data_IF_179017879582
#
_entry.id   IF_179017879582
#
_cell.length_a   1.000
_cell.length_b   1.000
_cell.length_c   1.000
_cell.angle_alpha   90.00
_cell.angle_beta   90.00
_cell.angle_gamma   90.00
#
_symmetry.space_group_name_H-M   'P 1'
#
loop_
_entity.id
_entity.type
_entity.pdbx_description
1 polymer ?
#
# COMPACT_ATOMS: atom_id res chain seq x y z
N UNK A 1 -4.79 6.29 18.91
CA UNK A 1 -4.34 7.25 17.96
C UNK A 1 -5.33 7.90 17.14
N UNK A 2 -5.30 9.22 17.62
CA UNK A 2 -6.66 9.94 16.87
C UNK A 2 -6.08 10.32 14.94
N UNK A 3 -7.13 10.87 14.56
CA UNK A 3 -7.02 10.95 12.96
C UNK A 3 -5.68 12.48 12.84
N UNK A 4 -5.63 12.84 13.36
CA UNK A 4 -4.59 13.90 13.41
C UNK A 4 -2.74 13.47 13.66
N UNK A 5 -3.44 12.76 14.92
CA UNK A 5 -1.68 11.91 14.89
C UNK A 5 -1.43 11.18 13.98
N UNK A 6 -2.41 10.61 13.31
CA UNK A 6 -1.84 9.51 12.05
C UNK A 6 -1.58 10.10 10.88
N UNK A 7 -2.27 11.28 10.34
CA UNK A 7 -1.91 11.90 9.66
C UNK A 7 -0.95 12.54 9.29
N UNK A 8 -0.09 12.74 11.12
CA UNK A 8 1.18 13.69 10.86
C UNK A 8 2.28 12.73 10.67
N UNK A 9 2.04 10.84 11.35
CA UNK A 9 3.10 9.96 11.02
C UNK A 9 2.54 9.61 9.31
N UNK A 10 1.66 10.01 8.78
CA UNK A 10 2.07 9.44 7.16
C UNK A 10 2.19 10.30 6.40
N UNK A 11 2.60 11.33 7.19
CA UNK A 11 3.00 12.63 6.15
C UNK A 11 5.14 12.66 5.73
N UNK A 12 5.34 11.48 6.81
CA UNK A 12 6.82 11.40 6.57
C UNK A 12 7.40 10.14 6.03
N UNK A 13 8.31 9.29 5.75
CA UNK A 13 8.64 8.12 6.25
C UNK A 13 8.58 7.15 5.25
N UNK A 14 8.56 5.78 4.79
CA UNK A 14 8.32 4.66 4.01
C UNK A 14 7.08 4.07 4.16
N UNK A 15 6.53 3.86 3.33
CA UNK A 15 5.37 2.79 3.46
C UNK A 15 5.55 1.45 3.01
N UNK A 16 4.66 0.55 3.54
CA UNK A 16 4.51 -0.94 2.95
C UNK A 16 3.42 -1.63 3.33
N UNK A 17 3.35 -2.16 2.65
CA UNK A 17 1.75 -3.24 2.41
C UNK A 17 2.39 -4.93 1.98
N UNK A 18 2.31 -5.33 3.59
CA UNK A 18 2.42 -6.90 3.59
C UNK A 18 1.70 -7.55 2.82
N UNK A 19 2.95 -8.70 2.25
CA UNK A 19 1.75 -9.31 1.40
C UNK A 19 0.99 -10.26 2.28
N UNK A 20 -0.15 -10.99 2.00
CA UNK A 20 -0.50 -11.83 2.88
C UNK A 20 -0.22 -13.54 2.77
N UNK A 21 0.30 -14.36 3.80
CA UNK A 21 0.88 -15.35 3.68
C UNK A 21 -0.24 -16.43 3.71
N UNK A 22 0.35 -17.20 2.75
CA UNK A 22 -1.10 -18.24 2.38
C UNK A 22 0.00 -19.91 2.60
N UNK A 23 -0.91 -20.54 3.17
CA UNK A 23 -0.33 -21.92 2.49
C UNK A 23 -0.30 -22.81 1.56
N UNK A 24 0.23 -23.63 1.22
CA UNK A 24 -0.01 -24.71 -0.28
C UNK A 24 -1.58 -25.05 -0.63
N UNK A 25 -2.61 -24.88 0.34
CA UNK A 25 -3.89 -25.10 -0.06
C UNK A 25 -4.67 -23.64 -0.42
N UNK A 26 -3.74 -22.86 -0.51
CA UNK A 26 -3.99 -21.15 -0.59
C UNK A 26 -4.88 -20.64 1.25
N UNK A 27 -4.78 -21.44 1.99
CA UNK A 27 -5.76 -20.84 3.27
C UNK A 27 -4.32 -19.90 4.28
N UNK A 28 -5.37 -19.01 5.13
CA UNK A 28 -4.57 -18.40 5.48
C UNK A 28 -3.41 -19.13 6.55
N UNK A 29 -1.79 -18.24 6.34
CA UNK A 29 -1.03 -19.36 7.13
C UNK A 29 -0.29 -18.00 7.91
N UNK A 30 -1.42 -17.86 9.42
CA UNK A 30 -0.87 -16.54 10.63
C UNK A 30 0.58 -16.89 10.80
N UNK A 31 1.02 -18.43 11.28
CA UNK A 31 2.47 -18.23 11.87
C UNK A 31 3.46 -17.63 10.42
N UNK A 32 3.02 -17.89 9.05
CA UNK A 32 4.13 -17.04 8.19
C UNK A 32 3.84 -15.98 8.44
N UNK A 33 2.48 -15.32 8.00
CA UNK A 33 2.46 -13.59 8.67
C UNK A 33 2.73 -13.29 10.02
N UNK A 34 2.96 -13.78 10.72
CA UNK A 34 3.59 -13.24 12.26
C UNK A 34 5.11 -13.34 11.85
N UNK A 35 5.57 -13.92 11.93
CA UNK A 35 7.32 -14.06 11.54
C UNK A 35 7.46 -13.01 9.98
N UNK A 36 6.71 -12.63 9.45
CA UNK A 36 7.27 -11.81 8.48
C UNK A 36 6.92 -10.41 8.73
N UNK A 37 6.19 -10.67 9.67
CA UNK A 37 5.57 -8.64 10.23
C UNK A 37 7.11 -8.58 11.46
N UNK A 38 7.55 -9.66 12.22
CA UNK A 38 8.43 -9.71 13.47
C UNK A 38 10.07 -9.69 12.17
N UNK A 39 9.69 -9.93 11.60
CA UNK A 39 11.13 -9.55 10.44
C UNK A 39 11.00 -8.20 9.41
N UNK A 40 9.73 -7.50 9.22
CA UNK A 40 10.00 -6.60 8.62
C UNK A 40 9.42 -4.92 9.70
N UNK A 41 9.24 -5.13 10.75
CA UNK A 41 9.29 -4.30 11.67
C UNK A 41 10.68 -3.53 12.16
N UNK A 42 11.50 -4.26 12.46
CA UNK A 42 12.69 -3.56 12.57
C UNK A 42 12.84 -2.51 11.35
N UNK A 43 13.04 -2.77 10.29
CA UNK A 43 13.30 -1.86 9.14
C UNK A 43 12.94 -0.23 9.12
N UNK A 44 12.12 -0.42 10.13
CA UNK A 44 11.52 1.39 10.22
C UNK A 44 10.71 1.96 8.96
N UNK A 45 9.95 0.80 8.38
CA UNK A 45 8.70 1.66 7.99
C UNK A 45 7.60 2.65 8.66
N UNK A 46 7.41 3.54 8.34
CA UNK A 46 6.07 4.78 8.97
C UNK A 46 5.21 3.74 9.59
N UNK A 47 4.59 3.01 8.51
CA UNK A 47 3.37 2.05 9.09
C UNK A 47 3.00 1.03 7.64
N UNK A 48 2.48 0.47 8.44
CA UNK A 48 1.87 -1.07 7.25
C UNK A 48 0.61 -1.06 7.19
N UNK A 49 0.45 -1.42 6.33
CA UNK A 49 -1.14 -1.70 5.44
C UNK A 49 -1.79 -3.21 5.36
N UNK A 50 -2.14 -3.62 6.16
CA UNK A 50 -2.30 -5.12 6.37
C UNK A 50 -3.90 -4.84 5.47
N UNK A 51 -4.00 -6.18 5.02
CA UNK A 51 -4.90 -6.26 4.11
C UNK A 51 -5.13 -5.42 2.55
N UNK A 52 -4.29 -5.07 2.42
CA UNK A 52 -4.43 -3.59 1.17
C UNK A 52 -3.94 -4.60 0.13
N UNK A 53 -3.75 -3.65 -1.18
CA UNK A 53 -4.00 -4.61 -2.43
C UNK A 53 -2.60 -5.78 -2.55
N UNK A 54 -1.43 -5.31 -2.42
CA UNK A 54 -0.57 -5.91 -2.03
C UNK A 54 -0.46 -7.35 -1.25
N UNK A 55 -1.23 -7.31 -0.06
CA UNK A 55 -1.70 -8.65 0.90
C UNK A 55 -3.00 -8.29 -0.04
N UNK A 56 -3.62 -8.56 -1.54
CA UNK A 56 -4.76 -9.79 -1.84
C UNK A 56 -6.04 -9.25 -1.53
N UNK A 57 -6.17 -8.37 -0.76
CA UNK A 57 -7.84 -7.77 -0.14
C UNK A 57 -8.53 -8.68 -0.81
N UNK A 58 -8.70 -8.28 -2.50
CA UNK A 58 -9.64 -8.82 -3.57
C UNK A 58 -9.92 -10.52 -3.30
N UNK A 59 -9.30 -10.96 -2.79
CA UNK A 59 -8.63 -12.63 -2.94
C UNK A 59 -9.31 -13.23 -1.11
N UNK A 60 -9.38 -12.19 -0.11
CA UNK A 60 -9.74 -12.44 1.52
C UNK A 60 -11.39 -12.84 1.54
N UNK A 61 -11.91 -14.04 2.07
CA UNK A 61 -13.04 -13.74 2.50
C UNK A 61 -13.42 -12.76 3.68
N UNK A 62 -14.76 -12.53 4.18
CA UNK A 62 -14.52 -11.88 5.62
C UNK A 62 -13.89 -12.82 6.61
N UNK A 63 -14.02 -13.71 6.86
CA UNK A 63 -13.76 -14.09 7.83
C UNK A 63 -12.31 -14.25 7.88
N UNK A 64 -11.60 -14.46 7.04
CA UNK A 64 -9.85 -14.74 6.82
C UNK A 64 -9.47 -12.93 6.96
N UNK A 65 -10.35 -12.01 6.34
CA UNK A 65 -10.26 -10.65 6.89
C UNK A 65 -9.89 -10.52 8.25
N UNK A 66 -10.73 -10.37 9.43
CA UNK A 66 -10.55 -10.86 10.28
C UNK A 66 -9.75 -10.86 11.00
N UNK A 67 -9.15 -12.51 10.56
CA UNK A 67 -7.78 -12.79 11.10
C UNK A 67 -6.72 -12.16 10.48
N UNK A 68 -6.28 -11.55 9.53
CA UNK A 68 -5.29 -11.04 8.86
C UNK A 68 -5.14 -9.79 9.62
N UNK A 69 -6.00 -8.98 9.27
CA UNK A 69 -5.99 -7.37 10.73
C UNK A 69 -5.43 -7.87 11.79
N UNK A 70 -6.47 -8.57 12.58
CA UNK A 70 -5.83 -8.94 13.99
C UNK A 70 -4.26 -9.33 14.13
N UNK A 71 -4.08 -10.50 13.19
CA UNK A 71 -2.34 -10.84 13.29
C UNK A 71 -1.94 -9.60 13.31
N UNK A 72 -2.00 -8.68 11.89
CA UNK A 72 -0.96 -7.81 11.99
C UNK A 72 -0.98 -7.02 13.11
N UNK A 73 -2.14 -6.36 13.69
CA UNK A 73 -2.10 -5.39 15.09
C UNK A 73 -2.05 -5.99 16.13
N UNK A 74 -2.28 -7.34 16.53
CA UNK A 74 -1.34 -7.84 17.72
C UNK A 74 0.01 -7.73 17.46
N UNK A 75 0.63 -8.31 16.18
CA UNK A 75 2.50 -8.78 16.05
C UNK A 75 2.41 -7.22 16.32
N UNK A 76 2.29 -5.94 15.55
CA UNK A 76 2.98 -5.04 15.16
C UNK A 76 2.50 -3.91 16.79
N UNK A 77 1.53 -3.80 17.13
CA UNK A 77 0.79 -3.01 17.73
C UNK A 77 2.07 -2.21 18.70
N UNK A 78 3.05 -2.58 19.46
CA UNK A 78 4.21 -1.55 19.73
C UNK A 78 5.21 -1.14 19.27
N UNK A 79 5.15 -1.35 17.76
CA UNK A 79 6.30 -1.13 16.79
C UNK A 79 5.91 -0.34 15.94
N UNK A 80 5.03 -0.79 15.12
CA UNK A 80 4.58 0.25 13.69
C UNK A 80 3.13 -0.13 13.77
N UNK A 81 2.58 1.52 13.63
CA UNK A 81 1.04 1.60 13.10
C UNK A 81 0.52 0.49 12.45
N UNK A 82 -0.36 0.11 12.06
CA UNK A 82 -1.32 -0.96 11.44
C UNK A 82 -2.62 -0.01 10.51
N UNK A 83 -2.60 0.38 9.34
CA UNK A 83 -3.39 0.67 8.85
C UNK A 83 -3.78 -0.85 8.20
N UNK A 84 -5.98 -0.84 7.94
CA UNK A 84 -6.32 -1.96 7.49
C UNK A 84 -7.04 -1.77 5.92
N UNK A 85 -6.34 -2.47 4.70
CA UNK A 85 -7.62 -1.94 3.90
C UNK A 85 -9.09 -2.49 3.78
N UNK A 86 -10.08 -1.57 3.13
CA UNK A 86 -11.35 -1.91 3.34
C UNK A 86 -11.78 -1.26 1.49
N UNK A 87 -13.09 -2.30 1.24
CA UNK A 87 -13.31 -1.93 -0.03
C UNK A 87 -14.57 -3.04 -0.56
N UNK A 88 -14.76 -3.33 -1.60
CA UNK A 88 -16.18 -4.01 -1.67
C UNK A 88 -17.38 -2.53 -2.65
N UNK A 89 -18.81 -3.54 -2.00
CA UNK A 89 -19.70 -2.54 -1.99
C UNK A 89 -19.41 -1.33 -0.78
N UNK A 90 -20.41 -0.42 -1.14
CA UNK A 90 -20.81 0.66 0.24
C UNK A 90 -20.75 -0.09 1.65
N UNK A 91 -21.82 -1.10 1.53
CA UNK A 91 -21.98 -1.79 3.02
C UNK A 91 -20.59 -2.52 3.66
N UNK A 92 -20.06 -3.66 2.45
CA UNK A 92 -19.07 -4.19 3.04
C UNK A 92 -17.98 -3.51 3.12
N UNK A 93 -17.61 -2.88 2.55
CA UNK A 93 -16.59 -1.73 3.54
C UNK A 93 -16.74 -0.64 4.44
N UNK A 94 -18.25 -0.66 5.49
CA UNK A 94 -18.41 -0.47 6.18
C UNK A 94 -18.02 -0.63 7.61
N UNK A 95 -18.88 -2.21 7.47
CA UNK A 95 -18.04 -3.62 7.61
C UNK A 95 -16.88 -3.86 8.23
N UNK A 96 -16.06 -3.85 7.06
CA UNK A 96 -14.89 -4.42 7.37
C UNK A 96 -14.36 -2.90 8.07
N UNK A 97 -14.73 -1.86 7.43
CA UNK A 97 -13.84 -0.28 8.72
C UNK A 97 -14.24 -0.51 10.04
N UNK A 98 -15.79 -0.71 10.34
CA UNK A 98 -16.14 -0.64 11.84
C UNK A 98 -14.87 -2.37 12.40
N UNK A 99 -15.37 -3.54 11.85
CA UNK A 99 -14.49 -4.27 11.98
C UNK A 99 -12.71 -4.47 12.18
N UNK A 100 -12.13 -3.49 11.22
CA UNK A 100 -11.36 -3.42 11.88
C UNK A 100 -10.63 -2.00 12.94
N UNK A 101 -11.36 -0.71 12.92
CA UNK A 101 -11.60 -0.45 14.10
C UNK A 101 -11.61 -1.33 15.19
N UNK A 102 -12.47 -1.86 15.35
CA UNK A 102 -12.91 -2.90 16.50
C UNK A 102 -11.49 -4.02 17.20
N UNK A 103 -10.71 -4.25 15.85
CA UNK A 103 -9.72 -5.13 15.84
C UNK A 103 -8.50 -4.05 16.24
N UNK A 104 -8.59 -2.56 16.63
CA UNK A 104 -7.33 -1.99 16.93
C UNK A 104 -6.53 -1.31 15.62
N UNK A 105 -6.71 -1.70 14.44
CA UNK A 105 -6.72 -0.66 13.50
C UNK A 105 -6.18 0.51 13.54
N UNK A 106 -5.18 1.55 13.01
CA UNK A 106 -4.75 2.69 13.70
C UNK A 106 -5.69 3.74 12.37
N UNK A 107 -5.87 2.76 11.70
CA UNK A 107 -6.41 3.95 10.31
C UNK A 107 -7.24 2.57 9.42
N UNK A 108 -7.53 3.37 7.90
CA UNK A 108 -8.25 2.69 6.94
C UNK A 108 -7.10 3.35 5.63
N UNK A 109 -6.84 2.06 4.83
CA UNK A 109 -7.20 2.52 3.44
C UNK A 109 -8.19 1.98 2.56
N UNK A 110 -8.90 2.97 1.93
CA UNK A 110 -9.86 2.80 1.28
C UNK A 110 -10.07 2.71 -0.20
N UNK A 111 -10.19 1.29 -0.60
CA UNK A 111 -9.48 0.98 -2.11
C UNK A 111 -10.48 1.24 -2.48
N UNK A 112 -10.17 1.19 -3.42
CA UNK A 112 -11.71 1.11 -5.43
C UNK A 112 -12.69 0.24 -4.43
N UNK A 113 -13.78 0.50 -5.56
CA UNK A 113 -15.10 0.18 -5.51
C UNK A 113 -15.17 -0.91 -6.55
N UNK A 114 -15.91 -1.94 -6.73
CA UNK A 114 -15.67 -2.72 -8.51
C UNK A 114 -16.38 -2.44 -8.99
N UNK A 115 -17.64 -0.95 -9.09
CA UNK A 115 -18.42 -0.55 -10.07
C UNK A 115 -17.68 0.17 -11.01
N UNK A 116 -17.77 0.04 -12.50
CA UNK A 116 -16.93 0.78 -13.27
C UNK A 116 -17.56 1.90 -13.38
N UNK A 117 -18.74 2.16 -13.45
CA UNK A 117 -19.74 3.59 -14.04
C UNK A 117 -20.09 4.48 -12.89
N UNK A 118 -20.06 4.30 -12.07
CA UNK A 118 -19.47 5.72 -10.52
C UNK A 118 -20.03 7.05 -11.50
N UNK A 119 -20.97 7.72 -10.53
CA UNK A 119 -20.54 9.39 -10.97
C UNK A 119 -19.80 9.80 -9.97
N UNK A 120 -19.39 11.22 -10.07
CA UNK A 120 -18.70 11.58 -8.54
C UNK A 120 -19.26 11.72 -7.95
N UNK A 121 -20.44 12.07 -7.46
CA UNK A 121 -21.26 12.09 -6.72
C UNK A 121 -21.60 10.84 -5.64
N UNK A 122 -22.00 9.45 -6.53
CA UNK A 122 -21.93 8.29 -6.16
C UNK A 122 -20.48 7.73 -5.34
N UNK A 123 -19.03 8.35 -6.04
CA UNK A 123 -17.73 7.86 -4.88
C UNK A 123 -18.24 8.78 -3.97
N UNK A 124 -18.38 9.88 -4.18
CA UNK A 124 -18.22 11.05 -2.82
C UNK A 124 -19.44 10.28 -1.64
N UNK A 125 -20.82 10.01 -2.52
CA UNK A 125 -21.47 9.04 -0.94
C UNK A 125 -20.80 7.87 -0.70
N UNK A 126 -20.41 6.95 -1.39
CA UNK A 126 -19.22 6.00 -0.79
C UNK A 126 -18.53 6.59 0.19
N UNK A 127 -17.39 7.12 -0.44
CA UNK A 127 -16.13 7.62 0.64
C UNK A 127 -16.81 8.44 2.14
N UNK A 128 -17.89 9.36 1.95
CA UNK A 128 -19.03 9.75 3.34
C UNK A 128 -19.45 8.94 4.11
N UNK A 129 -20.07 7.61 3.38
CA UNK A 129 -20.62 6.57 4.50
C UNK A 129 -19.52 5.75 4.86
N UNK A 130 -18.18 5.71 4.37
CA UNK A 130 -17.26 4.60 4.74
C UNK A 130 -16.85 5.48 6.36
N UNK A 131 -15.95 6.96 5.95
CA UNK A 131 -15.81 7.81 6.96
C UNK A 131 -16.44 8.42 8.22
N UNK A 132 -18.15 8.43 7.87
CA UNK A 132 -18.94 8.36 9.05
C UNK A 132 -19.35 6.96 9.65
N UNK A 133 -18.81 6.00 9.42
CA UNK A 133 -18.91 4.89 10.09
C UNK A 133 -17.77 4.90 10.54
N UNK A 134 -16.48 5.12 11.55
CA UNK A 134 -15.48 4.46 11.98
C UNK A 134 -15.16 6.22 12.34
N UNK A 135 -14.15 6.26 13.14
CA UNK A 135 -13.82 7.16 14.37
C UNK A 135 -11.86 7.52 13.90
N UNK A 136 -11.13 6.28 13.23
CA UNK A 136 -9.94 6.33 13.61
C UNK A 136 -10.02 7.30 11.61
N UNK A 137 -8.64 7.70 11.28
CA UNK A 137 -8.32 8.44 10.05
C UNK A 137 -8.71 7.30 9.10
N UNK A 138 -9.10 7.71 7.73
CA UNK A 138 -9.31 7.45 5.96
C UNK A 138 -8.55 7.71 5.62
N UNK A 139 -7.49 6.94 4.78
CA UNK A 139 -7.29 7.39 3.79
C UNK A 139 -7.53 6.55 1.99
N UNK A 140 -8.07 7.56 1.21
CA UNK A 140 -8.77 7.51 -0.06
C UNK A 140 -7.97 6.71 -0.77
N UNK A 141 -7.88 5.90 -1.69
CA UNK A 141 -6.76 5.48 -2.71
C UNK A 141 -7.76 5.82 -4.37
N UNK A 142 -7.19 6.49 -4.85
CA UNK A 142 -7.35 7.31 -5.78
C UNK A 142 -6.76 6.27 -7.33
N UNK A 143 -7.15 5.06 -7.48
CA UNK A 143 -7.44 3.81 -8.52
C UNK A 143 -8.36 3.69 -9.37
N UNK A 144 -7.89 3.43 -10.64
CA UNK A 144 -8.79 2.80 -11.51
C UNK A 144 -10.16 3.75 -11.97
N UNK A 145 -11.28 2.96 -11.40
CA UNK A 145 -12.82 3.18 -10.92
C UNK A 145 -13.04 4.52 -10.16
N UNK A 146 -12.30 4.41 -8.87
CA UNK A 146 -12.17 5.30 -7.88
C UNK A 146 -11.38 6.96 -8.68
N UNK A 147 -11.68 7.30 -9.08
CA UNK A 147 -11.13 8.67 -9.75
C UNK A 147 -12.02 9.53 -8.95
N UNK A 148 -11.43 10.42 -7.73
CA UNK A 148 -11.95 11.77 -7.58
C UNK A 148 -11.42 13.46 -7.65
N UNK A 149 -11.76 13.82 -8.46
CA UNK A 149 -11.30 15.14 -9.13
C UNK A 149 -10.86 16.00 -7.68
N UNK A 150 -10.54 17.27 -7.74
CA UNK A 150 -9.87 18.19 -6.45
C UNK A 150 -10.97 18.62 -6.46
N UNK A 151 -12.33 19.28 -7.11
CA UNK A 151 -13.32 19.73 -6.42
C UNK A 151 -14.28 18.63 -5.52
N UNK A 152 -14.23 17.47 -5.42
CA UNK A 152 -14.51 16.18 -4.75
C UNK A 152 -13.79 16.46 -3.85
N UNK A 153 -12.58 16.28 -3.56
CA UNK A 153 -11.71 16.08 -2.46
C UNK A 153 -11.89 16.94 -1.59
N UNK A 154 -11.82 18.39 -1.92
CA UNK A 154 -12.76 19.67 -1.61
C UNK A 154 -13.70 19.52 -0.42
N UNK A 155 -14.56 19.48 -0.98
CA UNK A 155 -16.20 19.01 -0.63
C UNK A 155 -15.95 17.79 0.49
N UNK A 156 -15.20 16.72 0.29
CA UNK A 156 -14.92 15.31 0.80
C UNK A 156 -14.16 15.90 2.54
N UNK A 157 -13.34 16.48 1.98
CA UNK A 157 -12.19 17.74 3.00
C UNK A 157 -13.81 18.11 4.22
N UNK A 158 -14.22 18.71 3.82
CA UNK A 158 -15.51 19.11 4.50
C UNK A 158 -16.19 18.27 5.84
N UNK A 159 -16.65 17.75 5.02
CA UNK A 159 -17.39 16.88 5.18
C UNK A 159 -17.01 15.49 6.36
N UNK A 160 -15.35 15.15 6.42
CA UNK A 160 -15.48 14.22 6.32
C UNK A 160 -14.23 14.30 7.49
N UNK A 161 -13.66 14.43 8.81
CA UNK A 161 -12.82 15.00 9.19
C UNK A 161 -11.54 14.22 9.27
N UNK A 162 -12.20 13.16 9.57
CA UNK A 162 -11.22 11.87 9.71
C UNK A 162 -10.70 11.47 8.06
N UNK A 163 -10.82 11.68 7.04
CA UNK A 163 -10.65 11.65 5.89
C UNK A 163 -9.32 12.31 6.03
N UNK A 164 -8.30 11.70 6.21
CA UNK A 164 -6.88 12.20 6.61
C UNK A 164 -5.39 12.24 5.54
N UNK A 165 -5.74 11.38 4.56
CA UNK A 165 -5.09 10.58 3.32
C UNK A 165 -5.67 10.87 1.96
N UNK A 166 -4.75 10.80 0.96
CA UNK A 166 -5.10 10.63 -0.53
C UNK A 166 -3.63 10.15 -1.15
N UNK A 167 -4.00 8.65 -1.37
CA UNK A 167 -3.33 7.70 -1.86
C UNK A 167 -3.26 7.83 -4.00
N UNK A 168 -2.69 8.42 -4.40
CA UNK A 168 -2.41 8.22 -5.86
C UNK A 168 -1.78 7.13 -6.14
N UNK A 169 -2.78 6.36 -6.63
CA UNK A 169 -2.24 5.22 -8.34
C UNK A 169 -2.78 5.12 -9.36
N UNK A 170 -2.86 6.49 -9.86
CA UNK A 170 -2.90 6.83 -11.55
C UNK A 170 -1.66 7.76 -12.00
N UNK A 171 -0.93 8.63 -11.25
CA UNK A 171 -0.16 9.08 -11.70
C UNK A 171 -0.29 10.23 -12.15
N UNK A 172 -1.71 11.26 -12.74
CA UNK A 172 -1.65 11.71 -12.88
C UNK A 172 -1.55 13.03 -12.32
N UNK A 173 -0.51 14.05 -13.02
CA UNK A 173 0.41 14.87 -12.77
C UNK A 173 -0.24 15.93 -12.23
N UNK A 174 -1.31 16.29 -13.42
CA UNK A 174 -2.39 17.30 -13.39
C UNK A 174 -3.02 17.58 -12.50
N UNK A 175 -3.84 16.59 -12.39
CA UNK A 175 -4.75 16.23 -11.15
C UNK A 175 -4.07 16.41 -9.70
N UNK A 176 -2.80 16.05 -9.82
CA UNK A 176 -2.10 16.23 -8.16
C UNK A 176 -1.95 17.28 -7.84
N UNK A 177 -1.26 17.87 -8.63
CA UNK A 177 -0.68 19.70 -8.74
C UNK A 177 -2.00 20.44 -8.49
N UNK A 178 -3.80 20.10 -9.00
CA UNK A 178 -4.50 20.59 -8.90
C UNK A 178 -4.91 20.36 -7.54
N UNK A 179 -5.27 19.28 -6.95
CA UNK A 179 -5.59 18.76 -5.80
C UNK A 179 -3.91 19.74 -4.60
N UNK A 180 -2.82 19.83 -4.63
CA UNK A 180 -2.32 19.85 -3.53
C UNK A 180 -2.33 21.47 -3.45
N UNK A 181 -3.18 21.95 -4.69
CA UNK A 181 -3.22 23.79 -4.95
C UNK A 181 -4.70 24.12 -3.92
N UNK A 182 -4.90 23.22 -3.85
CA UNK A 182 -6.67 23.01 -3.78
C UNK A 182 -6.80 23.27 -2.36
N UNK A 183 -5.71 22.11 -1.74
CA UNK A 183 -6.00 21.60 -0.15
C UNK A 183 -4.66 21.67 0.48
N UNK A 184 -3.38 22.51 -0.04
CA UNK A 184 -2.45 22.53 0.72
C UNK A 184 -2.33 21.09 1.51
N UNK A 185 -1.82 21.50 2.91
CA UNK A 185 -1.64 20.13 3.72
C UNK A 185 -2.93 19.35 4.50
N UNK A 186 -3.84 19.89 3.81
CA UNK A 186 -5.10 19.24 4.50
C UNK A 186 -5.35 17.74 4.40
N UNK A 187 -4.25 17.46 3.76
CA UNK A 187 -3.83 15.24 3.65
C UNK A 187 -2.48 15.10 3.55
N UNK A 188 -2.63 14.12 4.26
CA UNK A 188 -0.95 12.98 3.75
C UNK A 188 -1.35 12.74 2.32
N UNK A 189 -0.38 12.80 1.63
CA UNK A 189 -0.26 12.67 0.02
C UNK A 189 0.95 11.49 -0.16
N UNK A 190 0.19 10.48 -0.72
CA UNK A 190 1.17 9.20 -0.92
C UNK A 190 1.13 8.85 -2.23
N UNK A 191 2.15 8.49 -2.53
CA UNK A 191 2.57 7.80 -3.95
C UNK A 191 2.40 6.39 -3.92
N UNK A 192 1.24 5.80 -4.46
CA UNK A 192 0.38 4.92 -4.94
C UNK A 192 0.84 3.94 -5.79
N UNK A 193 1.60 4.32 -6.86
CA UNK A 193 1.52 3.55 -7.97
C UNK A 193 2.32 2.35 -8.17
N UNK A 194 2.41 1.05 -8.60
CA UNK A 194 2.57 -0.01 -8.80
C UNK A 194 4.25 0.46 -8.74
N UNK A 195 5.14 0.14 -7.82
CA UNK A 195 6.45 0.51 -7.57
C UNK A 195 6.84 2.22 -7.78
N UNK A 196 6.37 2.67 -7.13
CA UNK A 196 6.37 3.88 -6.77
C UNK A 196 7.53 4.62 -6.71
N UNK A 197 8.66 3.86 -6.32
CA UNK A 197 10.00 4.23 -5.91
C UNK A 197 10.75 5.22 -7.43
N UNK A 198 10.28 4.53 -8.91
CA UNK A 198 10.42 4.95 -9.72
C UNK A 198 10.12 6.94 -10.64
N UNK A 199 8.93 7.29 -9.22
CA UNK A 199 8.18 7.84 -9.39
C UNK A 199 8.74 9.12 -8.36
N UNK A 200 9.37 8.59 -7.17
CA UNK A 200 9.58 9.27 -6.26
C UNK A 200 10.03 11.02 -6.56
N UNK A 201 11.31 10.64 -6.57
CA UNK A 201 11.91 11.75 -7.04
C UNK A 201 10.70 13.25 -7.69
N UNK A 202 9.90 12.83 -8.91
CA UNK A 202 9.06 13.57 -9.41
C UNK A 202 7.89 14.16 -8.35
N UNK A 203 6.94 12.33 -7.58
CA UNK A 203 6.84 13.25 -6.51
C UNK A 203 6.70 13.71 -5.84
N UNK A 204 8.20 13.90 -4.62
CA UNK A 204 8.71 14.91 -3.88
C UNK A 204 8.58 16.10 -4.73
N UNK A 205 9.21 16.67 -5.33
CA UNK A 205 9.25 17.78 -6.57
C UNK A 205 7.94 18.05 -6.48
N UNK A 206 6.51 17.54 -6.17
CA UNK A 206 4.65 17.87 -6.46
C UNK A 206 4.70 18.24 -4.88
N UNK A 207 5.40 17.93 -4.14
CA UNK A 207 5.16 18.23 -2.47
C UNK A 207 4.66 16.45 -1.96
N UNK A 208 4.47 15.48 -2.20
CA UNK A 208 3.97 14.58 -1.97
C UNK A 208 5.64 13.69 -1.60
N UNK A 209 6.24 13.83 -0.71
CA UNK A 209 7.41 13.41 0.00
C UNK A 209 7.21 11.72 0.75
N UNK A 210 6.34 11.25 0.50
CA UNK A 210 5.65 9.78 0.62
C UNK A 210 5.06 8.60 -0.16
N UNK A 211 5.99 7.53 0.07
CA UNK A 211 4.91 6.39 -0.75
C UNK A 211 4.95 5.42 -0.20
N UNK A 212 4.75 3.98 -1.14
CA UNK A 212 4.53 2.83 -0.46
C UNK A 212 5.31 1.93 -1.23
N UNK A 213 6.00 1.09 -0.52
CA UNK A 213 7.34 0.49 -1.29
C UNK A 213 6.74 -0.85 -1.25
N UNK A 214 6.54 -1.54 -1.97
CA UNK A 214 6.11 -3.34 -2.54
C UNK A 214 7.55 -3.81 -2.07
N UNK A 215 8.74 -3.39 -2.80
CA UNK A 215 9.86 -4.26 -2.72
C UNK A 215 10.18 -4.40 -1.31
N UNK A 216 10.02 -3.56 -0.29
CA UNK A 216 10.03 -3.33 1.16
C UNK A 216 9.23 -4.85 1.70
N UNK A 217 8.78 -5.42 0.90
CA UNK A 217 8.73 -7.25 1.32
C UNK A 217 9.92 -8.11 1.16
N UNK A 218 10.54 -7.96 0.49
CA UNK A 218 11.90 -8.89 0.08
C UNK A 218 13.38 -7.93 0.16
N UNK A 219 13.35 -7.12 -0.45
CA UNK A 219 14.94 -6.21 -0.06
C UNK A 219 14.69 -4.85 0.83
N UNK A 220 13.76 -5.24 1.98
CA UNK A 220 13.93 -4.15 3.01
C UNK A 220 14.76 -2.85 3.13
N UNK A 221 15.55 -3.61 3.26
CA UNK A 221 17.02 -2.80 3.48
C UNK A 221 17.23 -1.74 2.18
N UNK A 222 17.57 -2.26 0.81
CA UNK A 222 17.64 -1.45 -0.11
C UNK A 222 16.55 -0.59 -0.41
N UNK A 223 15.18 -0.76 0.19
CA UNK A 223 13.60 0.04 -0.25
C UNK A 223 14.11 1.25 0.72
N UNK A 224 14.29 0.79 2.25
CA UNK A 224 15.12 2.07 2.80
C UNK A 224 15.86 3.12 1.98
N UNK A 225 17.29 2.59 1.54
CA UNK A 225 18.37 3.22 1.67
C UNK A 225 17.95 4.19 0.68
N UNK A 226 17.10 3.56 -0.68
CA UNK A 226 16.43 4.29 -1.60
C UNK A 226 15.48 5.34 -1.29
N UNK A 227 14.56 4.99 0.07
CA UNK A 227 14.01 6.69 0.45
C UNK A 227 14.79 7.19 1.05
N UNK A 228 16.07 6.91 1.83
CA UNK A 228 16.90 7.84 2.23
C UNK A 228 17.51 8.60 1.12
N UNK A 229 17.73 7.90 -0.08
CA UNK A 229 18.69 9.07 -1.03
C UNK A 229 17.72 10.00 -1.45
N UNK A 230 16.33 9.59 -1.81
CA UNK A 230 15.43 10.83 -2.10
C UNK A 230 15.49 11.78 -1.46
N UNK A 231 15.20 11.52 0.16
CA UNK A 231 15.10 12.13 1.08
C UNK A 231 15.67 12.96 1.10
N UNK A 232 17.58 12.94 0.95
CA UNK A 232 18.86 13.72 0.78
C UNK A 232 18.94 14.22 -0.26
N UNK A 233 18.01 13.79 -1.53
CA UNK A 233 18.41 14.26 -3.10
C UNK A 233 19.67 13.94 -3.25
N UNK A 234 20.10 12.91 -3.10
CA UNK A 234 20.98 11.71 -3.34
C UNK A 234 21.31 11.03 -4.76
N UNK A 235 21.21 12.46 -5.53
CA UNK A 235 20.90 11.55 -7.30
C UNK A 235 21.32 10.70 -7.75
N UNK A 236 22.99 10.69 -7.60
CA UNK A 236 23.73 9.18 -7.78
C UNK A 236 23.37 7.89 -6.81
N UNK A 237 22.87 7.76 -6.16
CA UNK A 237 22.59 6.86 -5.54
C UNK A 237 21.17 6.22 -5.94
N UNK A 238 20.55 7.80 -6.45
CA UNK A 238 18.97 7.51 -6.92
C UNK A 238 18.85 6.12 -8.27
N UNK A 239 19.89 7.34 -8.87
CA UNK A 239 20.04 6.96 -10.43
C UNK A 239 20.65 5.43 -10.07
N UNK A 240 22.10 5.13 -9.52
CA UNK A 240 22.50 3.72 -9.66
C UNK A 240 21.16 2.81 -9.36
N UNK A 241 20.27 2.68 -7.73
CA UNK A 241 19.47 1.35 -7.50
C UNK A 241 18.43 1.67 -8.90
N UNK A 242 17.92 2.95 -9.45
CA UNK A 242 17.02 2.61 -10.39
C UNK A 242 17.85 1.62 -11.96
N UNK A 243 18.89 1.93 -12.08
CA UNK A 243 19.39 1.34 -13.48
C UNK A 243 19.85 -0.28 -12.63
N UNK A 244 20.02 -0.40 -11.56
CA UNK A 244 20.87 -1.61 -11.51
C UNK A 244 20.15 -2.76 -10.70
N UNK A 245 18.51 -2.33 -10.43
CA UNK A 245 17.22 -2.91 -9.33
C UNK A 245 15.85 -2.52 -10.28
N UNK A 246 15.62 -1.24 -9.80
CA UNK A 246 14.10 -0.73 -10.57
C UNK A 246 13.66 -0.96 -11.86
N UNK A 247 14.32 -0.43 -12.76
CA UNK A 247 14.38 -0.45 -14.23
C UNK A 247 14.10 -2.08 -14.71
N UNK A 248 15.30 -3.18 -13.89
CA UNK A 248 14.76 -4.63 -14.49
C UNK A 248 13.94 -4.95 -13.69
N UNK A 249 13.52 -4.65 -12.26
CA UNK A 249 12.34 -5.38 -11.99
C UNK A 249 11.25 -4.96 -12.84
N UNK A 250 11.21 -3.98 -13.19
CA UNK A 250 10.22 -3.55 -14.09
C UNK A 250 9.87 -4.17 -15.37
N UNK A 251 10.77 -4.98 -15.83
CA UNK A 251 10.90 -5.95 -17.30
C UNK A 251 10.32 -7.36 -16.83
N UNK A 252 10.08 -7.59 -15.70
CA UNK A 252 9.84 -8.81 -15.46
C UNK A 252 8.54 -8.28 -14.65
N UNK A 253 8.29 -7.61 -14.28
CA UNK A 253 6.55 -7.27 -13.25
C UNK A 253 5.59 -6.85 -14.74
N UNK A 254 6.15 -6.43 -15.50
CA UNK A 254 5.48 -5.60 -16.94
C UNK A 254 4.96 -7.02 -17.76
N UNK A 255 5.46 -8.03 -17.46
CA UNK A 255 5.40 -9.04 -18.97
C UNK A 255 3.69 -9.91 -18.84
N UNK A 256 3.19 -9.43 -17.62
CA UNK A 256 1.81 -9.88 -17.30
C UNK A 256 0.76 -9.26 -16.57
N UNK A 257 -0.23 -9.30 -16.75
CA UNK A 257 -1.19 -8.29 -15.77
C UNK A 257 -1.21 -9.36 -14.38
N UNK A 258 -1.41 -8.12 -13.53
CA UNK A 258 -1.14 -8.75 -11.75
C UNK A 258 0.06 -8.75 -11.40
N UNK A 259 0.95 -9.29 -12.54
CA UNK A 259 2.48 -9.95 -11.96
C UNK A 259 3.23 -8.54 -10.40
N UNK A 260 2.45 -7.75 -10.53
CA UNK A 260 2.36 -6.78 -9.57
C UNK A 260 2.04 -7.01 -7.44
N UNK A 261 2.12 -8.10 -7.66
CA UNK A 261 2.00 -9.15 -6.60
C UNK A 261 2.73 -10.33 -6.56
N UNK A 262 2.67 -10.96 -7.65
CA UNK A 262 2.96 -12.17 -7.71
C UNK A 262 4.42 -11.81 -7.64
N UNK A 263 5.25 -11.13 -8.24
CA UNK A 263 6.40 -10.81 -8.15
C UNK A 263 7.30 -10.35 -6.61
N UNK A 264 6.19 -9.82 -6.19
CA UNK A 264 6.51 -9.80 -4.67
C UNK A 264 6.17 -10.65 -3.96
N UNK A 265 5.42 -11.30 -4.21
CA UNK A 265 5.59 -12.89 -3.25
C UNK A 265 6.69 -13.75 -3.72
N UNK A 266 7.35 -13.77 -4.52
CA UNK A 266 8.07 -14.48 -5.57
C UNK A 266 9.74 -13.74 -4.93
N UNK A 267 9.71 -13.03 -4.91
CA UNK A 267 10.66 -12.13 -4.32
C UNK A 267 10.77 -12.34 -2.33
N UNK A 268 9.58 -12.39 -2.23
CA UNK A 268 9.41 -12.97 -0.42
C UNK A 268 10.30 -14.12 0.03
N UNK A 269 9.54 -14.82 -1.21
CA UNK A 269 10.48 -16.59 -1.15
C UNK A 269 11.89 -16.64 -1.33
N UNK A 270 12.39 -15.64 -2.48
CA UNK A 270 13.87 -15.89 -2.64
C UNK A 270 14.40 -14.81 -1.10
N UNK A 271 13.84 -14.19 -0.72
CA UNK A 271 14.50 -14.11 0.77
C UNK A 271 14.65 -14.36 1.99
N UNK A 272 13.81 -15.93 1.64
CA UNK A 272 13.21 -16.92 2.37
C UNK A 272 12.13 -16.71 3.56
N UNK A 273 11.08 -16.02 2.89
CA UNK A 273 10.18 -15.43 3.90
C UNK A 273 9.36 -15.95 3.14
N UNK A 274 9.04 -17.51 2.76
CA UNK A 274 8.18 -17.58 1.55
C UNK A 274 6.03 -17.29 1.97
N UNK A 275 5.75 -16.62 1.23
CA UNK A 275 4.49 -16.63 1.34
C UNK A 275 3.31 -17.01 0.54
N UNK A 276 4.08 -18.33 0.59
CA UNK A 276 2.95 -18.98 -0.22
C UNK A 276 2.69 -18.56 -2.29
N UNK A 277 1.83 -19.20 -2.27
CA UNK A 277 1.25 -18.67 -3.75
C UNK A 277 0.33 -17.59 -3.68
N UNK A 278 -0.13 -16.61 -4.94
CA UNK A 278 -1.33 -15.75 -5.62
C UNK A 278 -2.79 -16.23 -5.20
N UNK A 279 -3.57 -16.51 -4.94
CA UNK A 279 -4.86 -16.79 -4.94
C UNK A 279 -5.17 -16.05 -6.53
N UNK A 280 -5.74 -16.99 -7.18
CA UNK A 280 -6.79 -16.57 -8.27
C UNK A 280 -7.67 -15.03 -8.16
N UNK A 281 -7.76 -14.32 -9.75
CA UNK A 281 -7.06 -14.42 -10.73
C UNK A 281 -5.90 -14.34 -10.59
N UNK A 282 -5.17 -13.66 -9.79
CA UNK A 282 -3.23 -13.63 -10.05
C UNK A 282 -2.68 -15.01 -10.50
N UNK A 283 -1.89 -15.33 -11.24
CA UNK A 283 -0.51 -16.19 -11.55
C UNK A 283 0.49 -15.56 -10.62
N UNK A 284 1.13 -17.38 -10.00
CA UNK A 284 2.70 -16.95 -10.18
C UNK A 284 3.25 -16.57 -11.14
N UNK A 285 4.61 -16.53 -10.95
CA UNK A 285 5.69 -16.24 -12.25
C UNK A 285 6.12 -17.44 -12.78
N UNK A 286 6.55 -17.73 -14.19
CA UNK A 286 6.92 -18.46 -14.48
C UNK A 286 8.49 -18.87 -14.16
N UNK A 287 9.06 -19.84 -14.03
CA UNK A 287 10.03 -20.43 -13.30
C UNK A 287 11.37 -19.75 -14.30
N UNK A 288 11.49 -19.25 -15.23
CA UNK A 288 12.45 -18.21 -15.76
C UNK A 288 12.54 -16.73 -15.00
N UNK A 289 11.26 -16.28 -14.61
CA UNK A 289 11.08 -14.99 -14.26
C UNK A 289 11.34 -14.95 -12.87
N UNK A 290 11.18 -16.43 -12.20
CA UNK A 290 11.51 -16.12 -10.97
C UNK A 290 13.29 -15.93 -10.49
N UNK A 291 13.52 -17.28 -11.73
CA UNK A 291 15.54 -16.96 -11.68
C UNK A 291 15.93 -15.57 -12.37
N UNK A 292 15.56 -15.21 -13.04
CA UNK A 292 15.80 -13.55 -13.10
C UNK A 292 15.70 -12.30 -12.26
N UNK A 293 14.46 -12.86 -11.40
CA UNK A 293 13.88 -11.63 -10.16
C UNK A 293 15.10 -12.20 -9.04
N UNK A 294 15.26 -13.58 -9.26
CA UNK A 294 16.23 -14.48 -8.01
C UNK A 294 17.81 -13.82 -8.16
N UNK A 295 18.39 -13.47 -9.44
CA UNK A 295 19.50 -13.04 -9.81
C UNK A 295 19.44 -11.78 -10.11
N UNK A 296 18.61 -10.89 -9.81
CA UNK A 296 18.46 -9.31 -9.06
C UNK A 296 18.62 -9.37 -8.08
N UNK A 297 18.10 -9.72 -7.02
CA UNK A 297 17.73 -9.52 -5.53
C UNK A 297 19.49 -10.04 -5.10
N UNK A 298 19.79 -11.37 -5.18
CA UNK A 298 20.78 -11.62 -5.05
C UNK A 298 22.16 -9.84 -5.41
N UNK A 299 22.38 -9.32 -6.43
CA UNK A 299 22.98 -8.47 -6.57
C UNK A 299 22.64 -7.08 -5.29
N UNK A 300 21.95 -7.23 -4.79
CA UNK A 300 21.52 -6.37 -3.79
C UNK A 300 22.13 -6.64 -2.20
N UNK A 301 22.90 -7.57 -2.51
CA UNK A 301 23.24 -8.22 -1.09
C UNK A 301 22.82 -8.47 -0.17
N UNK A 302 23.33 -8.61 1.26
CA UNK A 302 22.30 -8.74 2.52
C UNK A 302 21.56 -8.25 2.72
N UNK A 303 20.14 -8.68 2.69
CA UNK A 303 19.18 -7.33 3.61
C UNK A 303 18.45 -7.38 5.32
#
# INVERSE_FOLDING_TARGET
>A
MNPQELKSILSHGLLSFPVTDFNVQGDFNQAGYIKRLEWLAPYGATALFAAGGTGEFFSLAASEYSQVVKTAVDTCATSVPILAGVGGSTRQAIEYAQEAERLGATGLLLLPHYLTEASQDGVAAHVEAVCKSVKIGVVVYNRNVCRLTAPLLERLAERCPNLIGYKDGLGDIELMVSIRRRLGDRFSYLGGLPTAEVYAAAYKALGVPVYSSAVFNFIPKTAMDFYHAIAREDHATVDKIIDDFFLPYLDIRNRKAGYAVSIVKAGAKIAGYDAGPVRTPLTDLLPEEYEALAALIDKQGAQ
#
